data_IF_434356956678
#
_entry.id   IF_434356956678
#
_cell.length_a   1.000
_cell.length_b   1.000
_cell.length_c   1.000
_cell.angle_alpha   90.00
_cell.angle_beta   90.00
_cell.angle_gamma   90.00
#
_symmetry.space_group_name_H-M   'P 1'
#
loop_
_entity.id
_entity.type
_entity.pdbx_description
1 polymer ?
#
# COMPACT_ATOMS: atom_id res chain seq x y z
N UNK A 1 0.81 -15.39 0.43
CA UNK A 1 0.92 -13.55 0.70
C UNK A 1 1.05 -12.93 -0.77
N UNK A 2 -0.11 -11.74 -0.78
CA UNK A 2 0.51 -10.81 -1.66
C UNK A 2 1.86 -9.97 -1.31
N UNK A 3 2.46 -10.02 -2.55
CA UNK A 3 3.63 -8.85 -2.70
C UNK A 3 3.13 -7.57 -1.79
N UNK A 4 2.25 -7.01 -1.83
CA UNK A 4 1.56 -6.14 -1.06
C UNK A 4 1.70 -6.73 0.69
N UNK A 5 1.31 -7.84 1.06
CA UNK A 5 0.97 -8.05 2.08
C UNK A 5 2.65 -8.04 3.15
N UNK A 6 3.25 -8.23 2.32
CA UNK A 6 4.52 -8.59 2.66
C UNK A 6 5.77 -7.35 2.70
N UNK A 7 5.20 -6.50 1.81
CA UNK A 7 5.21 -5.11 2.46
C UNK A 7 5.32 -4.17 3.63
N UNK A 8 4.10 -4.48 3.56
CA UNK A 8 2.79 -4.03 5.02
C UNK A 8 3.50 -4.79 6.02
N UNK A 9 4.16 -6.14 6.10
CA UNK A 9 4.09 -6.53 7.81
C UNK A 9 6.18 -6.84 8.03
N UNK A 10 6.89 -5.96 6.99
CA UNK A 10 8.20 -5.65 6.75
C UNK A 10 8.64 -6.96 6.58
N UNK A 11 8.33 -8.00 5.96
CA UNK A 11 8.91 -9.50 5.49
C UNK A 11 9.96 -9.27 4.49
N UNK A 12 10.16 -8.29 4.08
CA UNK A 12 10.93 -7.89 2.77
C UNK A 12 12.59 -7.36 3.39
N UNK A 13 13.03 -6.89 4.80
CA UNK A 13 13.72 -6.47 5.13
C UNK A 13 14.09 -4.92 4.89
N UNK A 14 12.67 -4.55 4.52
CA UNK A 14 12.84 -2.89 4.62
C UNK A 14 11.54 -2.59 5.54
N UNK A 15 11.74 -0.74 6.21
CA UNK A 15 10.54 -0.29 6.89
C UNK A 15 9.36 -0.79 5.96
N UNK A 16 7.98 -1.38 6.24
CA UNK A 16 6.92 -1.09 5.95
C UNK A 16 6.69 -0.02 5.25
N UNK A 17 6.97 1.24 5.94
CA UNK A 17 6.49 2.64 5.81
C UNK A 17 7.62 3.30 4.27
N UNK A 18 8.87 2.93 4.84
CA UNK A 18 9.57 3.21 3.50
C UNK A 18 9.54 2.39 2.39
N UNK A 19 8.86 1.18 2.44
CA UNK A 19 8.56 0.13 1.13
C UNK A 19 7.40 1.14 0.38
N UNK A 20 6.37 1.39 1.54
CA UNK A 20 5.46 1.74 0.69
C UNK A 20 5.77 3.40 -0.03
N UNK A 21 6.21 4.23 0.90
CA UNK A 21 6.17 5.10 -0.39
C UNK A 21 7.25 4.79 -1.29
N UNK A 22 8.17 4.42 -1.13
CA UNK A 22 8.89 3.53 -2.73
C UNK A 22 8.18 3.02 -3.70
N UNK A 23 6.80 1.75 -3.20
CA UNK A 23 5.88 1.09 -4.14
C UNK A 23 5.03 2.68 -4.37
N UNK A 24 4.14 3.61 -3.89
CA UNK A 24 3.90 4.42 -4.03
C UNK A 24 4.01 5.11 -5.30
N UNK A 25 6.05 5.87 -5.50
CA UNK A 25 6.41 6.84 -6.32
C UNK A 25 6.48 6.22 -7.83
N UNK A 26 6.90 4.57 -7.68
CA UNK A 26 7.13 3.87 -8.72
C UNK A 26 5.57 3.68 -9.44
N UNK A 27 4.79 3.46 -8.61
CA UNK A 27 3.67 3.51 -9.54
C UNK A 27 3.21 4.87 -10.19
N UNK A 28 3.40 5.89 -9.57
CA UNK A 28 2.94 7.28 -9.89
C UNK A 28 3.91 8.07 -10.98
N UNK A 29 5.12 7.49 -10.85
CA UNK A 29 6.40 7.86 -11.89
C UNK A 29 6.19 6.73 -13.43
N UNK A 30 5.82 5.39 -13.22
CA UNK A 30 5.44 4.83 -13.93
C UNK A 30 3.88 4.94 -14.71
N UNK A 31 3.30 5.66 -14.27
CA UNK A 31 1.52 5.92 -14.66
C UNK A 31 0.78 4.82 -14.76
N UNK A 32 0.98 3.82 -14.02
CA UNK A 32 0.57 2.68 -13.86
C UNK A 32 -1.02 2.41 -13.59
N UNK A 33 -1.52 3.36 -12.67
CA UNK A 33 -2.95 3.46 -12.52
C UNK A 33 -3.49 4.96 -12.81
N UNK A 34 -4.25 4.42 -13.83
CA UNK A 34 -5.22 5.52 -14.35
C UNK A 34 -6.77 5.62 -14.04
N UNK A 35 -7.19 6.72 -14.53
CA UNK A 35 -8.86 6.95 -14.05
C UNK A 35 -9.53 6.41 -15.40
N UNK A 36 -11.13 5.95 -15.16
CA UNK A 36 -11.85 5.76 -15.92
C UNK A 36 -11.45 6.40 -17.70
N UNK A 37 -11.03 7.72 -17.29
CA UNK A 37 -10.91 8.41 -18.59
C UNK A 37 -8.97 8.33 -19.10
N UNK A 38 -8.53 7.25 -18.65
CA UNK A 38 -7.19 6.62 -19.02
C UNK A 38 -6.25 8.16 -18.45
N UNK A 39 -6.35 8.74 -17.27
CA UNK A 39 -5.23 10.01 -17.01
C UNK A 39 -4.55 9.25 -15.95
N UNK A 40 -3.08 9.65 -15.80
CA UNK A 40 -2.96 8.74 -14.54
C UNK A 40 -3.45 9.29 -13.28
N UNK A 41 -3.46 8.80 -12.25
CA UNK A 41 -4.07 8.79 -10.99
C UNK A 41 -2.83 10.21 -10.42
N UNK A 42 -3.36 10.90 -9.53
CA UNK A 42 -2.15 11.78 -8.58
C UNK A 42 -1.60 11.13 -8.00
N UNK A 43 -0.16 11.49 -7.73
CA UNK A 43 0.63 11.04 -6.29
C UNK A 43 -0.15 11.05 -4.95
N UNK A 44 -0.92 11.68 -4.49
CA UNK A 44 -1.96 12.04 -3.62
C UNK A 44 -2.41 10.98 -3.51
N UNK A 45 -3.68 10.60 -4.60
CA UNK A 45 -4.77 9.88 -4.48
C UNK A 45 -4.18 8.41 -4.59
N UNK A 46 -3.37 8.26 -5.06
CA UNK A 46 -2.33 6.95 -4.58
C UNK A 46 -1.90 6.62 -3.29
N UNK A 47 -1.31 7.59 -2.74
CA UNK A 47 -0.65 7.36 -1.67
C UNK A 47 -1.99 7.56 -0.42
N UNK A 48 -3.15 8.48 -0.38
CA UNK A 48 -4.52 8.20 0.24
C UNK A 48 -4.94 6.62 0.27
N UNK A 49 -5.25 5.77 -0.70
CA UNK A 49 -5.60 4.71 -1.39
C UNK A 49 -4.48 3.61 -0.63
N UNK A 50 -3.48 3.33 -0.53
CA UNK A 50 -2.58 2.63 0.19
C UNK A 50 -2.48 2.79 1.38
N UNK A 51 -2.62 4.25 2.41
CA UNK A 51 -2.50 4.54 3.23
C UNK A 51 -3.84 3.67 3.94
N UNK A 52 -4.77 3.60 3.37
CA UNK A 52 -6.39 3.23 3.94
C UNK A 52 -6.35 1.68 3.58
N UNK A 53 -5.74 1.48 2.29
CA UNK A 53 -5.68 -0.26 2.53
C UNK A 53 -4.55 -0.37 4.07
N UNK A 54 -3.06 -0.08 4.14
CA UNK A 54 -2.77 -0.40 5.29
C UNK A 54 -3.51 -0.65 6.37
N UNK A 55 -4.04 0.87 6.62
CA UNK A 55 -5.17 1.32 7.86
C UNK A 55 -6.03 -0.26 8.52
N UNK A 56 -6.99 -0.99 6.68
CA UNK A 56 -7.67 -1.92 6.81
C UNK A 56 -6.53 -3.25 7.55
N UNK A 57 -5.61 -3.59 6.78
CA UNK A 57 -4.81 -4.38 7.18
C UNK A 57 -4.59 -4.49 8.40
N UNK A 58 -3.85 -3.59 9.02
CA UNK A 58 -3.21 -3.48 10.36
C UNK A 58 -4.36 -3.72 11.33
N UNK A 59 -5.40 -3.33 10.74
CA UNK A 59 -6.74 -3.73 11.86
C UNK A 59 -7.51 -4.95 12.17
N UNK A 60 -7.15 -5.74 10.44
CA UNK A 60 -7.50 -7.33 10.46
C UNK A 60 -7.12 -8.08 11.25
N UNK A 61 -5.56 -7.30 11.25
CA UNK A 61 -4.39 -7.95 11.93
C UNK A 61 -4.30 -8.36 13.95
N UNK A 62 -4.78 -6.73 13.98
CA UNK A 62 -5.10 -6.30 15.57
C UNK A 62 -6.08 -7.56 15.97
N UNK A 63 -7.16 -7.54 15.06
CA UNK A 63 -8.62 -8.16 15.87
C UNK A 63 -8.23 -9.80 15.62
N UNK A 64 -7.29 -10.35 14.50
CA UNK A 64 -7.14 -11.95 14.64
C UNK A 64 -6.48 -12.25 15.85
N UNK A 65 -5.67 -11.58 15.74
CA UNK A 65 -4.22 -11.47 17.71
C UNK A 65 -5.20 -11.33 18.51
N UNK A 66 -6.46 -10.50 18.61
CA UNK A 66 -7.25 -10.41 20.06
C UNK A 66 -8.28 -11.95 20.02
N UNK A 67 -8.46 -12.72 19.17
CA UNK A 67 -9.27 -13.64 19.16
C UNK A 67 -8.61 -15.15 18.95
N UNK A 68 -7.09 -14.98 19.03
CA UNK A 68 -6.49 -16.34 19.54
C UNK A 68 -5.89 -16.03 20.82
#
# INVERSE_FOLDING_TARGET
>A
MLLLEMFMEGDMGIDPKAGLATLERFIAERKIFVTKSGKPLSFNTIKDDFTEILKEFLRKITNNKKKK
#
